data_IF_566417276485
#
_entry.id   IF_566417276485
#
_cell.length_a   1.000
_cell.length_b   1.000
_cell.length_c   1.000
_cell.angle_alpha   90.00
_cell.angle_beta   90.00
_cell.angle_gamma   90.00
#
_symmetry.space_group_name_H-M   'P 1'
#
loop_
_entity.id
_entity.type
_entity.pdbx_description
1 polymer ?
#
# COMPACT_ATOMS: atom_id res chain seq x y z
N UNK A 1 -20.49 12.28 8.82
CA UNK A 1 -20.38 11.04 8.36
C UNK A 1 -19.65 11.28 6.64
N UNK A 2 -18.16 11.13 7.18
CA UNK A 2 -17.21 10.88 5.42
C UNK A 2 -17.18 10.06 4.88
N UNK A 3 -17.64 10.33 3.39
CA UNK A 3 -17.72 9.21 2.35
C UNK A 3 -16.44 8.67 2.04
N UNK A 4 -16.06 6.87 1.77
CA UNK A 4 -15.08 6.70 1.76
C UNK A 4 -14.69 7.05 -0.01
N UNK A 5 -13.12 7.14 -0.06
CA UNK A 5 -12.30 7.80 -1.51
C UNK A 5 -11.50 6.78 -1.49
N UNK A 6 -11.63 6.84 -3.18
CA UNK A 6 -10.74 6.18 -3.95
C UNK A 6 -8.90 6.38 -3.73
N UNK A 7 -7.82 5.49 -3.71
CA UNK A 7 -6.76 6.38 -3.24
C UNK A 7 -5.26 5.33 -4.08
N UNK A 8 -5.04 5.82 -4.82
CA UNK A 8 -4.13 5.28 -5.68
C UNK A 8 -2.57 5.02 -4.51
N UNK A 9 -2.29 3.80 -4.03
CA UNK A 9 -0.94 3.39 -3.60
C UNK A 9 0.02 2.58 -4.26
N UNK A 10 1.45 3.03 -3.90
CA UNK A 10 2.90 2.12 -4.21
C UNK A 10 2.73 1.78 -3.42
N UNK A 11 3.93 0.74 -3.41
CA UNK A 11 4.54 -0.36 -2.59
C UNK A 11 6.40 -0.41 -2.63
N UNK A 12 6.33 0.46 -2.03
CA UNK A 12 7.80 0.42 -1.63
C UNK A 12 8.85 1.22 -2.92
N UNK A 13 10.06 0.87 -3.30
CA UNK A 13 10.79 1.98 -4.73
C UNK A 13 10.00 0.87 -6.18
N UNK A 14 9.08 -0.56 -6.02
CA UNK A 14 8.48 -1.21 -7.10
C UNK A 14 7.90 -0.60 -8.13
N UNK A 15 7.33 -0.96 -8.97
CA UNK A 15 6.55 -0.68 -9.79
C UNK A 15 5.18 -0.75 -9.73
N UNK A 16 4.97 -1.69 -7.93
CA UNK A 16 3.57 -2.00 -7.47
C UNK A 16 2.71 -1.46 -7.28
N UNK A 17 1.44 -1.25 -7.17
CA UNK A 17 0.59 -0.27 -7.06
C UNK A 17 -1.09 -0.91 -7.56
N UNK A 18 -1.68 -0.74 -6.31
CA UNK A 18 -3.36 -0.59 -6.37
C UNK A 18 -4.12 0.26 -6.56
N UNK A 19 -5.39 0.10 -6.07
CA UNK A 19 -6.16 1.69 -5.82
C UNK A 19 -7.42 0.81 -4.72
N UNK A 20 -7.39 1.47 -3.63
CA UNK A 20 -8.06 1.04 -2.04
C UNK A 20 -9.29 2.19 -1.91
N UNK A 21 -10.06 1.93 -1.00
CA UNK A 21 -11.42 2.88 -1.03
C UNK A 21 -10.70 3.10 0.67
N UNK A 22 -10.77 4.43 1.09
CA UNK A 22 -10.25 4.49 2.60
C UNK A 22 -11.32 5.17 3.07
N UNK A 23 -11.69 5.21 4.34
CA UNK A 23 -12.36 6.10 5.46
C UNK A 23 -10.82 7.02 6.03
N UNK A 24 -11.54 8.16 5.44
CA UNK A 24 -10.47 9.03 6.12
C UNK A 24 -10.62 9.48 7.68
N UNK A 25 -11.28 8.68 8.02
CA UNK A 25 -11.35 8.66 10.05
C UNK A 25 -10.62 7.35 10.54
N UNK A 26 -10.00 6.04 9.60
CA UNK A 26 -9.25 5.07 9.91
C UNK A 26 -8.11 5.08 10.92
N UNK A 27 -7.87 4.49 11.26
CA UNK A 27 -6.31 4.60 12.72
C UNK A 27 -5.28 4.39 11.65
N UNK A 28 -4.18 4.37 11.69
CA UNK A 28 -2.60 4.10 10.75
C UNK A 28 -2.69 2.46 11.07
N UNK A 29 -3.00 2.23 12.23
CA UNK A 29 -2.34 0.70 12.33
C UNK A 29 -3.77 -0.22 11.40
N UNK A 30 -4.67 0.32 11.26
CA UNK A 30 -5.85 -0.07 10.40
C UNK A 30 -5.98 -0.10 8.81
N UNK A 31 -5.23 1.04 8.74
CA UNK A 31 -5.04 1.53 7.28
C UNK A 31 -3.73 0.19 6.97
N UNK A 32 -2.98 0.32 7.67
CA UNK A 32 -1.59 -0.64 7.75
C UNK A 32 -2.13 -2.12 6.93
N UNK A 33 -3.32 -2.47 8.09
CA UNK A 33 -4.15 -3.88 7.82
C UNK A 33 -4.38 -3.96 6.80
N UNK A 34 -4.86 -2.82 6.55
CA UNK A 34 -6.20 -2.87 4.68
C UNK A 34 -5.37 -3.00 3.88
N UNK A 35 -4.29 -2.23 4.35
CA UNK A 35 -3.43 -1.87 2.21
C UNK A 35 -2.87 -3.11 2.68
N UNK A 36 -2.39 -4.25 2.93
CA UNK A 36 -1.46 -4.78 3.29
C UNK A 36 -2.38 -6.35 2.87
N UNK A 37 -3.12 -6.64 2.86
CA UNK A 37 -3.80 -7.38 2.90
C UNK A 37 -4.26 -6.99 1.21
N UNK A 38 -4.72 -6.02 0.49
CA UNK A 38 -4.54 -5.86 -1.13
C UNK A 38 -3.44 -6.16 -1.27
N UNK A 39 -2.26 -6.02 -0.85
CA UNK A 39 -0.56 -6.30 -1.52
C UNK A 39 -0.82 -7.54 -1.73
N UNK A 40 -1.29 -8.77 -0.03
CA UNK A 40 -1.51 -10.13 -0.68
C UNK A 40 -2.10 -10.72 -1.54
N UNK A 41 -3.56 -9.98 -1.71
CA UNK A 41 -4.30 -10.59 -2.63
C UNK A 41 -4.53 -10.16 -4.39
N UNK A 42 -3.85 -8.75 -4.66
CA UNK A 42 -3.68 -8.03 -5.39
C UNK A 42 -2.96 -8.62 -7.04
N UNK A 43 -3.22 -9.11 -8.05
CA UNK A 43 -2.28 -9.46 -9.13
C UNK A 43 -1.62 -8.23 -9.49
N UNK A 44 -1.99 -6.76 -9.58
CA UNK A 44 -0.80 -5.66 -9.34
C UNK A 44 -0.09 -5.17 -8.47
N UNK A 45 -0.01 -6.51 -7.79
CA UNK A 45 1.35 -6.30 -6.19
C UNK A 45 1.82 -7.58 -6.55
N UNK A 46 1.33 -8.28 -7.22
CA UNK A 46 2.19 -9.98 -7.82
C UNK A 46 3.65 -9.32 -8.71
N UNK A 47 5.19 -10.30 -7.88
CA UNK A 47 6.04 -10.29 -8.51
C UNK A 47 6.09 -11.13 -9.51
N UNK A 48 5.83 -11.31 -11.00
CA UNK A 48 5.85 -12.05 -12.24
C UNK A 48 6.92 -13.12 -12.19
N UNK A 49 8.13 -13.07 -11.52
CA UNK A 49 8.81 -14.01 -11.44
C UNK A 49 8.95 -14.86 -10.15
N UNK A 50 8.36 -14.18 -9.31
CA UNK A 50 8.10 -15.01 -8.02
C UNK A 50 8.02 -16.45 -8.19
N UNK A 51 6.80 -17.09 -9.26
CA UNK A 51 5.96 -18.00 -9.64
C UNK A 51 7.51 -19.39 -9.50
N UNK A 52 8.80 -18.63 -9.92
CA UNK A 52 9.57 -19.95 -10.35
C UNK A 52 11.05 -20.38 -9.48
N UNK A 53 10.93 -19.22 -8.43
CA UNK A 53 11.67 -18.97 -7.31
C UNK A 53 11.27 -20.05 -6.34
N UNK A 54 12.29 -20.54 -5.81
CA UNK A 54 12.06 -21.48 -4.52
C UNK A 54 12.15 -20.89 -3.39
N UNK A 55 12.19 -19.44 -2.79
CA UNK A 55 11.81 -18.96 -2.16
C UNK A 55 10.62 -17.69 -2.62
N UNK A 56 9.61 -17.59 -1.69
CA UNK A 56 8.57 -16.69 -1.44
C UNK A 56 9.13 -15.26 -0.71
N UNK A 57 8.70 -13.86 -1.22
CA UNK A 57 8.63 -12.99 -0.82
C UNK A 57 7.85 -12.53 0.35
N UNK A 58 7.57 -12.34 1.49
CA UNK A 58 6.85 -11.96 2.60
C UNK A 58 6.97 -10.25 2.44
N UNK A 59 6.16 -9.59 1.83
CA UNK A 59 6.26 -8.09 2.13
C UNK A 59 5.42 -7.48 3.48
N UNK A 60 5.70 -6.61 4.32
CA UNK A 60 5.14 -6.09 5.19
C UNK A 60 4.97 -4.62 5.81
N UNK A 61 3.93 -4.07 5.56
CA UNK A 61 4.05 -2.65 5.45
C UNK A 61 4.42 -1.99 7.04
N UNK A 62 5.39 -1.01 7.17
CA UNK A 62 6.14 -0.54 8.37
C UNK A 62 5.55 1.22 8.09
N UNK A 63 5.54 1.75 7.63
CA UNK A 63 4.94 3.38 7.46
C UNK A 63 4.46 3.67 5.92
N UNK A 64 3.59 4.51 6.20
CA UNK A 64 2.77 5.44 5.03
C UNK A 64 3.22 6.81 4.65
N UNK A 65 3.55 7.07 3.62
CA UNK A 65 3.34 8.22 3.36
C UNK A 65 2.32 8.82 2.42
N UNK A 66 2.17 10.09 2.32
CA UNK A 66 1.33 10.55 1.22
C UNK A 66 2.57 11.73 0.69
N UNK A 67 2.46 11.24 -0.98
CA UNK A 67 2.45 11.55 -1.71
C UNK A 67 2.21 12.96 -2.38
N UNK A 68 2.46 14.02 -2.11
CA UNK A 68 1.46 15.02 -2.45
C UNK A 68 1.70 15.38 -4.18
N UNK A 69 0.57 15.67 -5.07
CA UNK A 69 0.50 16.41 -6.45
C UNK A 69 1.14 17.85 -6.34
N UNK A 70 2.16 17.93 -7.16
CA UNK A 70 2.29 19.34 -7.26
C UNK A 70 1.76 20.35 -8.20
N UNK A 71 0.94 20.08 -8.59
CA UNK A 71 -0.56 20.99 -9.10
C UNK A 71 -2.23 20.48 -8.79
N UNK A 72 -2.42 21.52 -8.35
CA UNK A 72 -2.26 22.74 -8.68
C UNK A 72 -1.57 23.82 -7.19
N UNK A 73 -0.56 23.05 -6.09
CA UNK A 73 -0.10 23.77 -4.81
C UNK A 73 1.42 23.86 -5.61
N UNK A 74 1.71 25.69 -4.91
CA UNK A 74 3.00 25.69 -4.91
C UNK A 74 4.02 24.73 -4.47
N UNK A 75 4.81 24.41 -5.26
CA UNK A 75 6.01 23.25 -5.40
C UNK A 75 6.94 23.60 -3.64
N UNK A 76 7.24 25.16 -4.01
CA UNK A 76 7.88 25.92 -3.03
C UNK A 76 7.12 25.37 -1.74
N UNK A 77 5.91 26.18 -1.44
CA UNK A 77 5.47 26.01 -0.13
C UNK A 77 4.85 24.52 0.37
N UNK A 78 4.53 24.06 -0.70
CA UNK A 78 3.65 22.56 -0.33
C UNK A 78 4.87 21.29 -0.01
N UNK A 79 5.35 20.31 1.10
CA UNK A 79 5.88 19.23 0.98
C UNK A 79 5.79 18.32 0.12
N UNK A 80 6.90 17.60 -0.52
CA UNK A 80 6.72 16.54 -1.29
C UNK A 80 6.39 15.27 -0.63
N UNK A 81 6.19 14.85 0.42
CA UNK A 81 5.53 14.15 1.09
C UNK A 81 5.33 14.65 2.72
N UNK A 82 4.58 13.96 2.68
CA UNK A 82 4.49 13.70 4.63
C UNK A 82 4.18 12.13 4.82
N UNK A 83 4.81 11.69 6.13
CA UNK A 83 4.68 10.29 6.90
C UNK A 83 3.33 10.78 7.56
N UNK A 84 2.52 9.38 7.21
CA UNK A 84 1.55 9.59 8.18
C UNK A 84 1.59 8.90 9.44
N UNK A 85 0.74 9.70 10.64
CA UNK A 85 1.15 9.32 12.09
C UNK A 85 -0.11 9.24 12.64
N UNK A 86 -0.14 8.51 13.80
CA UNK A 86 -1.71 8.63 14.73
C UNK A 86 -2.19 10.49 14.67
N UNK A 87 -1.04 11.23 14.44
CA UNK A 87 -1.97 12.67 14.88
C UNK A 87 -2.39 13.51 14.12
N UNK A 88 -1.78 12.84 12.95
CA UNK A 88 -2.11 13.89 11.13
C UNK A 88 -2.65 12.77 10.22
N UNK A 89 -2.90 11.61 10.39
CA UNK A 89 -4.06 10.50 9.94
C UNK A 89 -4.84 11.17 8.90
N UNK A 90 -6.30 11.53 9.97
CA UNK A 90 -7.69 11.97 9.90
C UNK A 90 -7.21 13.09 8.63
N UNK A 91 -6.42 14.12 9.17
CA UNK A 91 -6.57 15.23 8.26
C UNK A 91 -5.90 15.18 7.00
N UNK A 92 -4.54 14.24 6.87
CA UNK A 92 -3.99 13.72 5.57
C UNK A 92 -5.07 13.28 5.00
N UNK A 93 -6.01 12.68 5.45
CA UNK A 93 -6.57 11.59 4.50
C UNK A 93 -7.92 12.14 3.88
N UNK A 94 -8.33 13.32 4.42
CA UNK A 94 -9.18 14.37 4.49
C UNK A 94 -8.78 15.15 3.05
N UNK A 95 -7.65 15.57 3.34
CA UNK A 95 -7.02 16.51 2.17
C UNK A 95 -7.02 15.63 0.83
N UNK A 96 -6.44 14.51 1.31
CA UNK A 96 -6.36 13.87 -0.21
C UNK A 96 -7.79 13.39 -0.74
N UNK A 97 -9.08 13.71 -0.09
CA UNK A 97 -10.34 13.02 -0.69
C UNK A 97 -10.90 14.48 -1.22
N UNK A 98 -10.41 15.74 -0.89
CA UNK A 98 -11.00 16.56 -1.47
C UNK A 98 -9.99 17.13 -2.41
N UNK A 99 -8.94 15.90 -3.19
CA UNK A 99 -8.42 16.61 -3.95
C UNK A 99 -8.35 15.60 -5.77
N UNK A 100 -9.47 14.71 -5.04
CA UNK A 100 -9.97 13.84 -5.97
C UNK A 100 -8.66 12.90 -6.96
N UNK A 101 -8.04 12.29 -6.27
CA UNK A 101 -7.06 10.86 -6.50
C UNK A 101 -5.48 11.36 -7.25
N UNK A 102 -5.10 12.63 -6.79
CA UNK A 102 -3.94 13.46 -7.14
C UNK A 102 -3.01 13.25 -6.32
N UNK A 103 -3.34 12.66 -5.03
CA UNK A 103 -2.00 12.48 -4.07
C UNK A 103 -2.02 11.31 -3.99
N UNK A 104 -0.84 10.55 -3.99
CA UNK A 104 -0.59 8.90 -3.69
C UNK A 104 -0.43 8.41 -2.28
N UNK A 105 -0.35 7.31 -2.03
CA UNK A 105 -0.12 6.64 -0.84
C UNK A 105 1.35 5.72 -0.96
N UNK A 106 2.25 6.27 -0.01
CA UNK A 106 3.73 5.46 -0.94
C UNK A 106 4.01 4.41 0.48
N UNK A 107 3.87 3.24 0.38
CA UNK A 107 4.01 2.81 1.52
C UNK A 107 5.40 2.00 1.48
N UNK A 108 6.22 2.31 3.02
CA UNK A 108 7.16 1.66 3.28
C UNK A 108 6.95 0.65 3.37
N UNK A 109 7.78 -0.72 2.74
CA UNK A 109 7.67 -2.03 2.95
C UNK A 109 9.17 -2.91 3.60
N UNK A 110 9.11 -3.63 4.24
CA UNK A 110 10.32 -4.50 4.84
C UNK A 110 9.66 -5.83 3.86
N UNK A 111 10.65 -6.20 3.57
CA UNK A 111 10.72 -7.73 2.18
C UNK A 111 11.72 -8.39 2.98
N UNK A 112 11.07 -10.02 3.22
CA UNK A 112 11.58 -10.86 3.23
C UNK A 112 11.54 -12.04 2.71
N UNK A 113 12.95 -12.89 2.00
CA UNK A 113 12.39 -14.13 1.68
C UNK A 113 11.99 -15.28 2.74
N UNK A 114 11.46 -16.31 2.23
CA UNK A 114 11.28 -17.20 3.15
C UNK A 114 11.23 -18.67 1.99
N UNK A 115 11.73 -19.48 2.55
CA UNK A 115 11.82 -20.68 1.76
C UNK A 115 10.67 -21.61 1.61
N UNK A 116 9.84 -21.43 0.70
CA UNK A 116 8.65 -22.11 0.32
C UNK A 116 8.66 -23.65 0.46
N UNK A 117 8.16 -23.93 1.39
CA UNK A 117 7.51 -25.00 1.75
C UNK A 117 7.48 -26.60 0.13
N UNK A 118 7.56 -27.22 0.56
CA UNK A 118 7.91 -28.54 -0.69
C UNK A 118 6.21 -29.18 -0.58
N UNK A 119 6.02 -28.47 -1.78
CA UNK A 119 4.56 -29.34 -1.82
C UNK A 119 4.26 -30.62 -1.52
N UNK A 120 3.69 -30.85 -0.50
CA UNK A 120 3.16 -32.72 -0.22
C UNK A 120 2.76 -33.06 -2.10
N UNK A 121 3.30 -33.40 -2.67
CA UNK A 121 2.31 -34.24 -3.59
C UNK A 121 1.34 -35.12 -3.02
N UNK A 122 0.36 -34.57 -3.35
CA UNK A 122 -1.09 -35.57 -3.11
C UNK A 122 -1.06 -36.52 -4.12
N UNK A 123 -0.41 -37.82 -3.41
CA UNK A 123 -0.30 -39.17 -4.08
C UNK A 123 -2.12 -39.29 -4.09
N UNK A 124 -2.25 -39.05 -5.80
CA UNK A 124 -3.78 -39.54 -5.99
C UNK A 124 -3.73 -41.32 -6.05
N UNK A 125 -4.38 -41.85 -4.84
CA UNK A 125 -4.45 -42.59 -4.81
C UNK A 125 -5.65 -43.06 -6.30
N UNK A 126 -5.64 -44.77 -6.24
CA UNK A 126 -5.79 -45.59 -7.58
C UNK A 126 -7.81 -44.93 -7.97
#
# INVERSE_FOLDING_TARGET
MSQKFPVLFTVGTSNKHDVAMIDPSISVFDLQEQLQDVIEKSPNCEERLSKYSKTRTETTVKGIKVRWSGEPREARLWPASTILTKNNIEAALQLIAMHQGKDVLELEVVTREVEKEPKKEETKEE
#
